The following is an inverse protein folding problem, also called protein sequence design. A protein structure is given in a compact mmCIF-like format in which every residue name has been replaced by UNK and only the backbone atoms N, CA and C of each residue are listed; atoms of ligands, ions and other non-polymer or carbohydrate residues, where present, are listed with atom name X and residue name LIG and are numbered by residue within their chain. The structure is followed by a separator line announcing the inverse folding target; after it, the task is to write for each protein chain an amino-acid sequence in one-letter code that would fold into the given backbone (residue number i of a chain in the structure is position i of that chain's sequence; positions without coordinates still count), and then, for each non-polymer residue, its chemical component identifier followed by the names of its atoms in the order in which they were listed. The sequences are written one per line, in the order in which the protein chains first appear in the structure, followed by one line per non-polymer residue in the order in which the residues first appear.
data_IF_005709035924
#
_entry.id   IF_005709035924
#
_cell.length_a   1.000
_cell.length_b   1.000
_cell.length_c   1.000
_cell.angle_alpha   90.00
_cell.angle_beta   90.00
_cell.angle_gamma   90.00
#
_symmetry.space_group_name_H-M   'P 1'
#
loop_
_entity.id
_entity.type
_entity.pdbx_description
1 polymer ?
#
# COMPACT_ATOMS: atom_id res chain seq x y z
N UNK A 1 1.58 -12.42 -8.25
CA UNK A 1 2.45 -11.58 -7.69
C UNK A 1 2.78 -12.11 -6.36
N UNK A 2 2.52 -13.83 -5.86
CA UNK A 2 3.12 -14.73 -4.52
C UNK A 2 2.52 -14.14 -3.41
N UNK A 3 1.95 -12.57 -3.33
CA UNK A 3 1.53 -12.55 -1.87
C UNK A 3 0.57 -13.64 -1.70
N UNK A 4 -0.12 -12.83 -0.05
CA UNK A 4 -1.01 -13.90 0.39
C UNK A 4 -2.26 -12.71 1.01
N UNK A 5 -2.86 -13.05 0.95
CA UNK A 5 -4.33 -12.47 1.49
C UNK A 5 -4.25 -12.56 3.19
N UNK A 6 -3.95 -11.40 4.63
CA UNK A 6 -4.52 -11.83 5.79
C UNK A 6 -5.29 -11.20 6.13
N UNK A 7 -5.91 -11.81 7.47
CA UNK A 7 -7.33 -11.42 7.96
C UNK A 7 -7.08 -9.69 8.20
N UNK A 8 -8.59 -9.16 8.68
CA UNK A 8 -8.58 -7.74 9.29
C UNK A 8 -7.43 -7.60 10.03
N UNK A 9 -6.87 -6.96 10.09
CA UNK A 9 -6.09 -5.73 11.31
C UNK A 9 -4.92 -6.31 10.97
N UNK A 10 -4.34 -7.41 9.96
CA UNK A 10 -3.02 -8.19 9.98
C UNK A 10 -1.83 -6.93 9.97
N UNK A 11 -1.98 -6.17 9.10
CA UNK A 11 -0.81 -5.34 8.46
C UNK A 11 -1.85 -3.63 9.05
N UNK A 12 -2.86 -3.37 9.49
CA UNK A 12 -3.32 -2.03 9.78
C UNK A 12 -2.50 -1.48 11.11
N UNK A 13 -1.78 -2.05 11.91
CA UNK A 13 -0.93 -1.74 12.90
C UNK A 13 0.26 -0.94 12.38
N UNK A 14 0.86 -1.04 11.27
CA UNK A 14 1.89 -0.49 10.66
C UNK A 14 1.53 0.90 10.10
N UNK A 15 0.19 1.21 9.94
CA UNK A 15 -0.05 2.02 9.44
C UNK A 15 -0.59 3.09 10.36
N UNK A 16 -1.10 4.78 10.12
CA UNK A 16 -1.87 5.44 11.12
C UNK A 16 -2.46 6.41 9.79
N UNK A 17 -3.45 7.16 10.44
CA UNK A 17 -4.52 7.72 9.63
C UNK A 17 -4.11 9.12 9.74
N UNK A 18 -4.70 9.91 8.69
CA UNK A 18 -3.51 11.57 8.46
C UNK A 18 -4.29 12.09 7.74
N UNK A 19 -4.58 13.12 7.69
CA UNK A 19 -5.41 14.53 6.86
C UNK A 19 -4.56 14.59 5.49
N UNK A 20 -5.01 13.61 4.51
CA UNK A 20 -4.44 14.09 3.08
C UNK A 20 -3.75 15.75 3.33
N UNK A 21 -2.60 16.02 2.93
CA UNK A 21 -2.26 17.23 2.29
C UNK A 21 -2.15 18.03 1.70
N UNK A 22 -3.21 17.80 0.44
CA UNK A 22 -3.36 18.21 -0.75
C UNK A 22 -4.90 18.17 -1.18
N UNK A 23 -5.62 17.76 0.02
CA UNK A 23 -7.16 17.35 0.23
C UNK A 23 -7.94 17.40 1.44
N UNK A 24 -7.95 19.11 2.47
CA UNK A 24 -7.93 19.16 3.64
C UNK A 24 -9.77 18.11 3.94
N UNK A 25 -9.71 17.35 4.57
CA UNK A 25 -11.00 16.61 5.23
C UNK A 25 -11.25 15.25 4.43
N UNK A 26 -9.99 14.56 3.67
CA UNK A 26 -9.90 13.80 3.22
C UNK A 26 -8.48 13.16 3.78
N UNK A 27 -9.31 11.48 3.85
CA UNK A 27 -8.33 10.85 4.94
C UNK A 27 -7.15 10.20 4.46
N UNK A 28 -5.93 9.74 4.84
CA UNK A 28 -5.00 8.78 4.14
C UNK A 28 -4.17 7.49 5.09
N UNK A 29 -4.20 6.62 4.69
CA UNK A 29 -3.16 5.59 5.37
C UNK A 29 -1.80 6.32 5.40
N UNK A 30 -0.84 6.12 6.09
CA UNK A 30 0.59 6.38 5.85
C UNK A 30 1.37 5.56 6.84
N UNK A 31 2.38 4.92 6.06
CA UNK A 31 3.14 3.90 6.70
C UNK A 31 4.11 4.67 7.93
N UNK A 32 3.97 4.06 9.26
CA UNK A 32 4.96 4.29 10.02
C UNK A 32 6.57 4.15 10.09
N UNK A 33 6.90 3.39 9.37
CA UNK A 33 7.90 2.58 8.69
C UNK A 33 8.04 1.66 7.49
N UNK A 34 8.98 2.39 6.88
CA UNK A 34 9.24 1.84 5.25
C UNK A 34 10.06 0.44 5.41
N UNK A 35 9.80 -0.54 4.75
CA UNK A 35 10.55 -1.52 4.22
C UNK A 35 11.42 -1.58 2.53
N UNK A 36 13.01 -1.83 2.81
CA UNK A 36 13.68 -2.18 1.82
C UNK A 36 13.25 -3.78 1.14
N UNK A 37 12.55 -3.90 -0.19
CA UNK A 37 13.25 -5.09 -0.92
C UNK A 37 13.58 -5.65 -2.09
N UNK A 38 14.59 -6.68 -2.20
CA UNK A 38 14.99 -6.91 -3.66
C UNK A 38 14.51 -6.67 -4.76
N UNK A 39 15.25 -6.02 -5.68
CA UNK A 39 14.17 -5.39 -6.91
C UNK A 39 13.81 -6.33 -7.82
N UNK A 40 14.17 -7.86 -7.51
CA UNK A 40 13.02 -8.54 -8.47
C UNK A 40 11.55 -8.54 -7.55
N UNK A 41 11.39 -7.94 -6.03
CA UNK A 41 10.16 -8.63 -5.43
C UNK A 41 9.68 -7.13 -5.55
N UNK A 42 10.69 -6.15 -6.42
CA UNK A 42 9.60 -4.54 -6.67
C UNK A 42 8.98 -5.06 -7.82
N UNK A 43 9.51 -5.71 -8.66
CA UNK A 43 8.69 -5.87 -9.86
C UNK A 43 7.46 -6.44 -9.58
N UNK A 44 7.68 -7.37 -8.87
CA UNK A 44 6.83 -8.22 -8.39
C UNK A 44 5.14 -7.64 -7.80
N UNK A 45 5.52 -6.79 -6.83
CA UNK A 45 4.76 -5.77 -6.41
C UNK A 45 4.16 -4.68 -6.93
N UNK A 46 4.77 -3.96 -8.06
CA UNK A 46 4.25 -3.07 -9.34
C UNK A 46 3.44 -3.63 -10.23
N UNK A 47 4.05 -5.12 -10.67
CA UNK A 47 2.87 -5.66 -11.51
C UNK A 47 1.09 -6.02 -10.19
N UNK A 48 1.60 -6.41 -8.89
CA UNK A 48 0.22 -6.41 -7.93
C UNK A 48 -0.55 -4.91 -7.91
N UNK A 49 0.00 -4.09 -7.59
CA UNK A 49 -0.31 -2.65 -7.24
C UNK A 49 -1.07 -1.96 -8.72
N UNK A 50 -0.62 -2.13 -10.03
CA UNK A 50 -1.34 -1.96 -11.40
C UNK A 50 -1.99 -3.01 -11.19
N UNK A 51 -2.71 -3.97 -11.22
CA UNK A 51 -3.14 -5.27 -11.28
C UNK A 51 -4.63 -5.13 -10.31
N UNK A 52 -4.25 -4.24 -9.22
CA UNK A 52 -5.12 -4.03 -8.33
C UNK A 52 -5.84 -2.44 -8.65
N UNK A 53 -5.23 -1.41 -9.19
CA UNK A 53 -5.39 -0.09 -9.98
C UNK A 53 -6.31 -0.29 -10.95
N UNK A 54 -6.38 -1.18 -11.79
CA UNK A 54 -6.96 -1.82 -12.55
C UNK A 54 -8.66 -2.25 -12.66
N UNK A 55 -8.75 -2.46 -10.89
CA UNK A 55 -9.92 -2.97 -10.78
C UNK A 55 -11.08 -2.24 -9.85
N UNK A 56 -12.43 -2.03 -10.75
CA UNK A 56 -13.22 -0.51 -10.59
C UNK A 56 -13.59 -0.77 -9.04
N UNK A 57 -13.33 -2.24 -8.07
CA UNK A 57 -13.77 -2.25 -6.59
C UNK A 57 -12.41 -1.83 -5.70
N UNK A 58 -11.69 -1.37 -6.30
CA UNK A 58 -10.24 -0.81 -5.51
C UNK A 58 -10.18 0.84 -5.81
N UNK A 59 -10.42 1.59 -5.01
CA UNK A 59 -10.22 2.74 -4.41
C UNK A 59 -9.30 3.40 -4.31
N UNK A 60 -7.82 2.54 -3.13
CA UNK A 60 -7.03 3.38 -2.99
C UNK A 60 -6.52 2.02 -2.44
N UNK A 61 -4.60 2.57 -2.78
CA UNK A 61 -3.55 1.38 -2.41
C UNK A 61 -2.68 2.29 -1.36
N UNK A 62 -2.09 1.40 -0.39
CA UNK A 62 -1.37 1.59 0.92
C UNK A 62 -0.24 0.67 0.67
N UNK A 63 1.27 0.86 1.18
CA UNK A 63 1.93 -0.19 1.39
C UNK A 63 2.84 0.70 1.92
N UNK A 64 3.63 -0.01 2.38
CA UNK A 64 5.23 0.61 3.16
C UNK A 64 6.81 0.36 2.37
N UNK A 65 6.65 -0.03 1.08
CA UNK A 65 7.50 -0.60 0.82
C UNK A 65 7.70 0.15 0.04
N UNK A 66 9.25 0.85 -0.14
CA UNK A 66 9.74 1.86 -0.07
C UNK A 66 10.07 2.10 -1.34
N UNK A 67 9.79 2.52 -2.71
CA UNK A 67 9.61 2.74 -3.83
C UNK A 67 10.30 3.61 -4.12
N UNK A 68 11.30 3.44 -5.03
CA UNK A 68 12.24 4.20 -5.70
C UNK A 68 11.86 5.37 -6.24
#
# INVERSE_FOLDING_TARGET
NGGKLVGEGGVQWMFERKVKAEEPGSLEWVAKQDIEIPEKDKEACQKLFEALDENEAVQEIYSNIKLP
#
